data_IF_893104746126
#
_entry.id   IF_893104746126
#
_cell.length_a   1.000
_cell.length_b   1.000
_cell.length_c   1.000
_cell.angle_alpha   90.00
_cell.angle_beta   90.00
_cell.angle_gamma   90.00
#
_symmetry.space_group_name_H-M   'P 1'
#
loop_
_entity.id
_entity.type
_entity.pdbx_description
1 polymer ?
#
# COMPACT_ATOMS: atom_id res chain seq x y z
N UNK A 1 2.96 12.12 7.39
CA UNK A 1 1.52 11.47 7.35
C UNK A 1 1.78 10.09 8.14
N UNK A 2 1.27 9.66 8.19
CA UNK A 2 0.17 8.46 9.49
C UNK A 2 0.07 7.01 8.76
N UNK A 3 0.83 6.13 9.07
CA UNK A 3 0.26 4.81 8.68
C UNK A 3 -0.33 3.86 10.04
N UNK A 4 -1.38 3.20 10.01
CA UNK A 4 -1.46 2.15 10.91
C UNK A 4 -2.02 2.92 12.29
N UNK A 5 -2.87 4.13 12.30
CA UNK A 5 -2.70 5.22 13.28
C UNK A 5 -1.56 5.83 13.94
N UNK A 6 -0.48 5.50 13.69
CA UNK A 6 0.78 6.00 14.27
C UNK A 6 1.23 7.58 13.22
N UNK A 7 1.33 8.69 13.71
CA UNK A 7 1.59 9.49 13.23
C UNK A 7 3.53 9.30 12.79
N UNK A 8 4.06 10.52 12.07
CA UNK A 8 5.28 11.13 11.92
C UNK A 8 5.71 10.12 11.80
N UNK A 9 5.78 9.03 10.40
CA UNK A 9 6.10 7.80 9.47
C UNK A 9 7.67 8.38 9.59
N UNK A 10 8.27 9.38 9.01
CA UNK A 10 9.59 9.97 8.72
C UNK A 10 10.45 9.15 9.66
N UNK A 11 10.59 9.59 10.98
CA UNK A 11 11.02 9.15 12.45
C UNK A 11 10.97 7.39 12.60
N UNK A 12 10.32 6.76 11.53
CA UNK A 12 10.30 5.29 12.11
C UNK A 12 10.03 4.64 10.72
N UNK A 13 10.78 5.05 9.16
CA UNK A 13 11.24 4.84 8.01
C UNK A 13 12.13 4.56 7.52
N UNK A 14 12.21 4.10 6.39
CA UNK A 14 13.51 4.55 5.24
C UNK A 14 12.89 4.85 4.20
N UNK A 15 13.47 6.24 3.88
CA UNK A 15 12.94 6.20 2.35
C UNK A 15 13.63 6.05 1.16
N UNK A 16 13.16 5.57 0.09
CA UNK A 16 13.69 4.84 -0.87
C UNK A 16 13.23 5.84 -2.18
N UNK A 17 13.81 6.75 -2.95
CA UNK A 17 13.22 7.68 -3.88
C UNK A 17 14.15 6.94 -5.14
N UNK A 18 12.95 7.00 -6.39
CA UNK A 18 13.32 6.49 -7.66
C UNK A 18 13.53 7.32 -8.78
N UNK A 19 13.98 7.27 -9.50
CA UNK A 19 14.26 8.48 -10.79
C UNK A 19 13.35 7.85 -11.68
N UNK A 20 12.14 8.43 -12.16
CA UNK A 20 11.34 8.07 -12.46
C UNK A 20 9.96 10.01 -12.84
N UNK A 21 9.65 10.09 -13.90
CA UNK A 21 9.06 11.35 -14.29
C UNK A 21 7.25 10.29 -13.86
N UNK A 22 6.95 9.64 -13.46
CA UNK A 22 5.58 9.70 -13.14
C UNK A 22 4.47 9.26 -14.16
N UNK A 23 4.95 9.10 -15.35
CA UNK A 23 4.27 9.43 -16.39
C UNK A 23 4.75 7.52 -17.11
N UNK A 24 5.43 7.23 -16.75
CA UNK A 24 6.26 5.94 -17.49
C UNK A 24 6.61 4.98 -16.63
N UNK A 25 6.21 3.64 -17.12
CA UNK A 25 6.17 2.49 -16.14
C UNK A 25 8.19 2.73 -15.40
N UNK A 26 8.30 2.01 -14.31
CA UNK A 26 9.66 2.30 -13.80
C UNK A 26 10.34 0.91 -14.69
N UNK A 27 11.49 1.69 -14.96
CA UNK A 27 12.60 0.37 -15.86
C UNK A 27 12.48 -0.55 -15.04
N UNK A 28 13.01 -1.95 -15.80
CA UNK A 28 13.89 -3.23 -15.15
C UNK A 28 14.67 -3.08 -14.49
N UNK A 29 15.98 -2.71 -14.77
CA UNK A 29 16.90 -2.28 -14.20
C UNK A 29 16.82 -1.42 -13.04
N UNK A 30 16.14 -0.37 -12.89
CA UNK A 30 15.84 0.53 -11.85
C UNK A 30 15.01 -0.69 -10.39
N UNK A 31 13.72 -1.72 -11.30
CA UNK A 31 13.36 -2.26 -10.22
C UNK A 31 13.92 -3.53 -9.87
N UNK A 32 15.01 -4.10 -10.14
CA UNK A 32 16.01 -5.20 -10.60
C UNK A 32 17.06 -4.83 -8.87
N UNK A 33 17.03 -3.54 -9.07
CA UNK A 33 17.78 -2.73 -8.13
C UNK A 33 17.48 -2.58 -6.70
N UNK A 34 16.12 -2.05 -7.09
CA UNK A 34 14.74 -1.98 -5.76
C UNK A 34 14.98 -3.15 -4.93
N UNK A 35 14.77 -3.98 -5.76
CA UNK A 35 14.47 -5.56 -5.23
C UNK A 35 16.29 -6.06 -4.03
N UNK A 36 16.59 -5.93 -4.70
CA UNK A 36 18.41 -5.94 -4.16
C UNK A 36 18.19 -5.53 -2.78
N UNK A 37 17.79 -4.10 -2.85
CA UNK A 37 18.25 -3.16 -2.10
C UNK A 37 16.48 -3.58 -0.47
N UNK A 38 15.81 -3.69 -1.23
CA UNK A 38 15.14 -4.29 -0.43
C UNK A 38 15.41 -5.36 0.68
N UNK A 39 15.72 -6.55 0.03
CA UNK A 39 16.20 -7.89 0.47
C UNK A 39 17.13 -7.66 1.84
N UNK A 40 17.75 -6.88 1.57
CA UNK A 40 18.49 -6.29 2.90
C UNK A 40 18.38 -5.38 3.42
N UNK A 41 17.71 -4.54 3.50
CA UNK A 41 16.55 -3.58 4.40
C UNK A 41 15.89 -4.37 5.08
N UNK A 42 14.55 -5.28 4.13
CA UNK A 42 13.89 -5.91 5.50
C UNK A 42 14.61 -7.02 6.61
N UNK A 43 15.75 -7.66 5.28
CA UNK A 43 16.27 -8.82 6.46
C UNK A 43 17.10 -8.03 7.91
N UNK A 44 17.60 -7.11 7.30
CA UNK A 44 18.34 -5.96 8.40
C UNK A 44 17.13 -5.52 9.84
N UNK A 45 16.27 -5.16 9.57
CA UNK A 45 15.66 -4.21 10.39
C UNK A 45 13.87 -5.57 10.55
N UNK A 46 14.32 -6.33 10.18
CA UNK A 46 12.95 -7.75 10.82
C UNK A 46 11.52 -6.59 10.14
N UNK A 47 11.58 -6.17 8.77
CA UNK A 47 10.30 -5.50 8.57
C UNK A 47 9.33 -6.28 7.72
N UNK A 48 8.36 -6.61 7.73
CA UNK A 48 7.62 -7.56 7.16
C UNK A 48 7.12 -7.03 5.55
N UNK A 49 6.69 -7.45 4.56
CA UNK A 49 6.22 -7.33 3.49
C UNK A 49 5.16 -6.05 3.22
N UNK A 50 4.21 -6.51 4.44
CA UNK A 50 3.31 -5.62 4.77
C UNK A 50 3.96 -3.87 5.02
N UNK A 51 4.96 -4.28 5.63
CA UNK A 51 5.71 -2.77 5.98
C UNK A 51 6.45 -1.69 4.73
N UNK A 52 5.93 -2.61 3.49
CA UNK A 52 6.58 -1.69 2.69
C UNK A 52 5.25 -0.98 2.06
N UNK A 53 5.73 0.12 1.64
CA UNK A 53 4.25 1.14 1.62
C UNK A 53 4.91 2.30 0.44
N UNK A 54 3.68 2.78 -0.22
CA UNK A 54 4.18 3.69 -0.91
C UNK A 54 4.03 5.13 -0.10
N UNK A 55 4.32 6.37 -0.80
CA UNK A 55 4.00 7.74 -0.20
C UNK A 55 2.64 7.55 -0.02
N UNK A 56 1.95 7.82 -1.70
CA UNK A 56 0.48 7.99 -1.36
C UNK A 56 -0.47 7.41 -0.24
N UNK A 57 0.46 6.04 0.45
CA UNK A 57 -0.81 5.60 1.22
C UNK A 57 -0.91 6.19 2.75
N UNK A 58 0.53 6.38 3.05
CA UNK A 58 0.78 7.47 4.48
C UNK A 58 0.49 8.66 4.22
N UNK A 59 0.23 9.65 3.20
CA UNK A 59 -0.26 10.78 3.09
C UNK A 59 -1.10 10.85 1.76
N UNK A 60 -2.01 10.39 1.99
CA UNK A 60 -2.85 10.60 0.09
C UNK A 60 -3.26 11.74 -0.13
N UNK A 61 -3.48 12.65 0.91
CA UNK A 61 -3.90 14.19 0.61
C UNK A 61 -3.24 14.94 -0.20
N UNK A 62 -1.81 14.48 -0.59
CA UNK A 62 -0.56 15.58 -0.66
C UNK A 62 0.46 14.94 -1.57
N UNK A 63 0.28 13.24 -1.67
CA UNK A 63 1.24 12.78 -2.12
C UNK A 63 -0.12 11.70 -3.04
N UNK A 64 1.26 11.19 -4.64
CA UNK A 64 1.19 10.40 -5.81
C UNK A 64 1.39 9.53 -6.18
N UNK A 65 3.20 9.58 -5.32
CA UNK A 65 4.19 8.40 -5.60
C UNK A 65 4.00 7.33 -4.92
N UNK A 66 4.74 5.60 -5.37
CA UNK A 66 5.22 6.05 -6.73
C UNK A 66 3.90 5.89 -7.71
N UNK A 67 2.86 5.36 -7.20
CA UNK A 67 1.64 5.91 -8.74
C UNK A 67 1.22 4.27 -9.06
N UNK A 68 0.23 4.57 -10.28
CA UNK A 68 -0.39 3.45 -10.36
C UNK A 68 0.74 2.51 -11.66
N UNK A 69 1.82 2.72 -12.23
CA UNK A 69 2.64 2.41 -12.76
C UNK A 69 3.53 1.79 -12.64
N UNK A 70 4.27 1.97 -10.87
CA UNK A 70 4.79 1.42 -9.72
C UNK A 70 4.38 -0.12 -10.40
N UNK A 71 5.56 -1.20 -10.35
CA UNK A 71 5.41 -2.72 -10.18
C UNK A 71 5.11 -3.36 -9.25
N UNK A 72 4.16 -3.08 -8.23
CA UNK A 72 3.75 -3.77 -6.93
C UNK A 72 3.59 -5.07 -6.95
N UNK A 73 2.51 -5.50 -7.91
CA UNK A 73 2.73 -7.07 -8.05
C UNK A 73 3.94 -7.81 -8.34
N UNK A 74 5.04 -6.89 -8.51
CA UNK A 74 6.11 -7.87 -8.93
C UNK A 74 6.53 -7.95 -7.52
N UNK A 75 6.93 -7.22 -6.73
CA UNK A 75 7.52 -7.14 -5.53
C UNK A 75 6.94 -8.30 -4.34
N UNK A 76 5.54 -8.26 -4.74
CA UNK A 76 4.78 -9.07 -4.40
C UNK A 76 4.95 -10.44 -4.20
N UNK A 77 5.49 -10.75 -5.97
CA UNK A 77 5.63 -11.96 -5.85
C UNK A 77 6.89 -12.36 -5.73
N UNK A 78 7.66 -11.54 -5.34
CA UNK A 78 9.53 -12.02 -5.16
C UNK A 78 9.28 -11.80 -3.59
N UNK A 79 7.97 -11.70 -2.92
CA UNK A 79 7.55 -11.85 -1.22
C UNK A 79 8.47 -10.71 -1.07
N UNK A 80 8.66 -9.13 -1.17
CA UNK A 80 8.88 -8.07 -1.11
C UNK A 80 7.71 -7.18 -0.28
N UNK A 81 6.60 -7.46 -0.95
CA UNK A 81 5.40 -6.32 -0.53
C UNK A 81 4.27 -7.45 -0.54
N UNK A 82 3.15 -6.95 -0.32
CA UNK A 82 2.06 -7.93 -0.01
C UNK A 82 1.21 -7.48 -0.94
N UNK A 83 0.32 -8.14 -1.37
CA UNK A 83 -1.26 -8.01 -2.50
C UNK A 83 -2.36 -9.04 -2.56
N UNK A 84 -3.13 -8.09 -2.79
CA UNK A 84 -4.41 -9.27 -2.83
C UNK A 84 -4.72 -10.52 -3.03
N UNK A 85 -5.26 -11.23 -2.53
CA UNK A 85 -5.46 -12.83 -3.23
C UNK A 85 -5.97 -12.41 -4.54
N UNK A 86 -5.91 -13.71 -5.63
CA UNK A 86 -7.16 -13.23 -6.88
C UNK A 86 -8.53 -13.71 -6.39
N UNK A 87 -8.36 -14.48 -5.59
CA UNK A 87 -10.39 -15.40 -5.07
C UNK A 87 -10.38 -14.62 -4.55
N UNK A 88 -10.23 -13.39 -3.99
CA UNK A 88 -10.72 -12.50 -2.88
C UNK A 88 -12.53 -12.24 -3.23
N UNK A 89 -12.85 -12.37 -4.94
CA UNK A 89 -14.25 -12.17 -5.17
C UNK A 89 -14.56 -11.33 -5.77
N UNK A 90 -15.94 -11.09 -5.63
CA UNK A 90 -16.21 -9.98 -5.52
C UNK A 90 -17.70 -9.07 -4.34
N UNK A 91 -16.71 -8.72 -3.35
CA UNK A 91 -17.76 -8.28 -1.91
C UNK A 91 -18.91 -7.24 -2.61
N UNK A 92 -20.21 -7.26 -1.76
CA UNK A 92 -21.07 -6.00 -2.09
C UNK A 92 -20.43 -4.73 -1.71
N UNK A 93 -20.15 -3.54 -2.12
CA UNK A 93 -19.86 -2.23 -2.32
C UNK A 93 -20.25 -1.74 -0.85
N UNK A 94 -19.33 -0.98 0.14
CA UNK A 94 -19.75 -0.79 1.34
C UNK A 94 -18.59 0.58 1.38
N UNK A 95 -18.90 1.17 1.77
CA UNK A 95 -18.04 2.29 1.65
C UNK A 95 -17.71 2.44 3.57
N UNK A 96 -18.46 2.14 4.76
CA UNK A 96 -17.83 1.86 5.50
C UNK A 96 -17.01 0.63 5.87
N UNK A 97 -17.37 -0.42 5.75
CA UNK A 97 -16.89 -1.50 5.35
C UNK A 97 -15.70 -1.74 5.00
N UNK A 98 -15.30 -0.49 3.70
CA UNK A 98 -14.40 -0.68 2.98
C UNK A 98 -13.14 0.25 3.41
N UNK A 99 -13.58 1.58 4.34
CA UNK A 99 -12.96 2.29 5.14
C UNK A 99 -12.15 1.79 6.48
N UNK A 100 -13.07 0.60 6.94
CA UNK A 100 -12.84 -0.05 8.22
C UNK A 100 -11.86 -1.28 7.93
N UNK A 101 -11.93 -2.01 6.66
CA UNK A 101 -10.70 -2.05 6.41
C UNK A 101 -9.78 -1.52 6.09
N UNK A 102 -9.11 -0.95 5.15
CA UNK A 102 -8.64 -0.11 4.93
C UNK A 102 -7.65 0.55 5.79
N UNK A 103 -8.51 1.35 7.11
CA UNK A 103 -8.24 1.71 8.45
C UNK A 103 -7.09 0.52 9.09
N UNK A 104 -7.77 -0.99 9.12
CA UNK A 104 -6.81 -2.06 9.81
C UNK A 104 -5.79 -2.01 9.02
N UNK A 105 -5.88 -2.15 7.95
CA UNK A 105 -4.52 -2.59 6.65
C UNK A 105 -3.70 -1.02 7.24
N UNK A 106 -3.64 -0.19 7.57
CA UNK A 106 -2.68 1.13 7.66
C UNK A 106 -3.41 2.63 7.13
N UNK A 107 -4.27 2.14 6.50
CA UNK A 107 -4.68 3.88 5.79
C UNK A 107 -5.41 4.90 6.54
N UNK A 108 -5.16 6.06 6.47
CA UNK A 108 -5.26 6.89 7.22
C UNK A 108 -6.53 7.64 6.51
N UNK A 109 -8.00 6.82 7.52
CA UNK A 109 -9.10 6.95 6.57
C UNK A 109 -10.22 8.73 6.60
N UNK A 110 -9.45 8.97 7.77
CA UNK A 110 -10.03 10.76 8.28
C UNK A 110 -9.66 11.42 6.70
N UNK A 111 -8.41 11.14 6.07
CA UNK A 111 -8.83 11.25 4.53
C UNK A 111 -10.06 11.29 3.33
N UNK A 112 -11.15 10.70 4.26
CA UNK A 112 -12.21 10.43 3.37
C UNK A 112 -12.07 9.37 2.01
N UNK A 113 -13.43 8.54 1.59
CA UNK A 113 -13.11 7.70 1.39
C UNK A 113 -12.44 8.00 -0.13
N UNK A 114 -13.35 8.95 -1.39
CA UNK A 114 -12.16 9.13 -2.56
C UNK A 114 -11.20 9.44 -2.74
N UNK A 115 -10.32 9.79 -1.18
CA UNK A 115 -8.94 9.97 -1.12
C UNK A 115 -8.29 8.69 -0.95
N UNK A 116 -8.91 7.89 -0.16
CA UNK A 116 -8.50 6.47 0.21
C UNK A 116 -8.52 5.67 -0.67
N UNK A 117 -9.35 5.26 -1.60
CA UNK A 117 -9.80 4.34 -2.57
C UNK A 117 -8.69 4.87 -3.87
N UNK A 118 -8.40 5.96 -4.12
CA UNK A 118 -7.70 6.25 -4.82
C UNK A 118 -5.96 5.81 -4.80
N UNK A 119 -6.00 6.31 -3.63
CA UNK A 119 -4.54 5.84 -2.99
C UNK A 119 -4.45 4.40 -2.54
N UNK A 120 -5.59 3.67 -2.51
CA UNK A 120 -5.56 1.91 -2.29
C UNK A 120 -5.20 1.23 -3.68
N UNK A 121 -6.03 1.81 -4.65
CA UNK A 121 -6.18 1.57 -6.77
C UNK A 121 -4.81 1.60 -6.97
N UNK A 122 -3.88 3.11 -6.53
CA UNK A 122 -2.70 3.37 -6.62
C UNK A 122 -1.91 2.26 -6.87
N UNK A 123 -2.08 1.61 -5.73
CA UNK A 123 -1.39 0.25 -5.12
C UNK A 123 -1.73 -0.79 -5.55
N UNK A 124 -2.85 -1.65 -5.10
CA UNK A 124 -3.51 -2.70 -5.53
C UNK A 124 -4.39 -3.01 -6.65
N UNK A 125 -5.10 -2.16 -7.34
CA UNK A 125 -6.06 -2.03 -8.26
C UNK A 125 -5.63 -0.94 -9.24
N UNK A 126 -4.52 -0.92 -10.12
CA UNK A 126 -4.03 0.45 -11.07
C UNK A 126 -5.07 0.17 -12.19
N UNK A 127 -5.64 1.45 -12.56
CA UNK A 127 -6.66 1.77 -13.48
C UNK A 127 -8.15 1.41 -13.05
N UNK A 128 -8.29 0.87 -12.38
CA UNK A 128 -9.97 1.14 -11.36
C UNK A 128 -10.29 2.25 -11.39
N UNK A 129 -11.47 2.58 -12.50
CA UNK A 129 -12.23 3.77 -12.29
C UNK A 129 -13.74 4.07 -11.62
N UNK A 130 -14.60 4.98 -11.48
CA UNK A 130 -15.51 5.23 -10.83
C UNK A 130 -15.87 4.53 -9.33
N UNK A 131 -17.09 4.20 -8.56
CA UNK A 131 -17.02 4.33 -6.91
C UNK A 131 -16.69 3.48 -7.07
N UNK A 132 -16.83 3.34 -5.62
CA UNK A 132 -16.39 1.96 -4.84
C UNK A 132 -17.27 0.70 -5.67
N UNK A 133 -16.45 -0.52 -6.07
CA UNK A 133 -17.19 -2.04 -6.23
C UNK A 133 -16.29 -2.71 -5.73
N UNK A 134 -17.30 -3.95 -6.20
CA UNK A 134 -16.85 -5.29 -5.36
C UNK A 134 -15.32 -5.77 -5.33
N UNK A 135 -15.20 -5.37 -6.10
CA UNK A 135 -13.61 -6.26 -6.01
C UNK A 135 -12.64 -5.59 -5.64
N UNK A 136 -12.69 -4.04 -4.94
CA UNK A 136 -12.15 -2.91 -4.16
C UNK A 136 -12.23 -3.57 -2.52
N UNK A 137 -13.72 -4.12 -2.36
CA UNK A 137 -13.69 -4.03 -1.20
C UNK A 137 -13.54 -5.61 -0.74
N UNK A 138 -13.26 -6.77 -1.98
CA UNK A 138 -12.53 -7.68 -1.61
C UNK A 138 -11.23 -7.91 -1.12
N UNK A 139 -10.28 -7.15 -2.08
CA UNK A 139 -8.89 -6.79 -1.82
C UNK A 139 -9.04 -6.01 -0.34
N UNK A 140 -9.70 -5.04 -0.18
CA UNK A 140 -9.37 -4.22 1.22
C UNK A 140 -9.67 -5.62 2.58
N UNK A 141 -10.75 -6.40 2.48
CA UNK A 141 -10.82 -7.52 3.48
C UNK A 141 -10.05 -7.98 3.36
N UNK A 142 -9.60 -8.93 2.20
CA UNK A 142 -8.70 -9.80 2.51
C UNK A 142 -6.87 -9.34 2.74
N UNK A 143 -6.80 -7.90 2.59
CA UNK A 143 -5.34 -7.47 2.95
C UNK A 143 -5.75 -7.27 4.83
N UNK A 144 -6.58 -6.87 4.87
CA UNK A 144 -6.67 -5.69 6.43
C UNK A 144 -7.06 -7.58 7.43
N UNK A 145 -7.75 -8.44 6.91
CA UNK A 145 -7.54 -9.82 7.29
C UNK A 145 -6.36 -10.78 7.59
N UNK A 146 -5.16 -10.59 6.42
CA UNK A 146 -4.09 -11.41 6.12
C UNK A 146 -2.89 -10.35 6.56
N UNK A 147 -3.03 -9.13 6.99
CA UNK A 147 -1.75 -8.40 7.12
C UNK A 147 -2.49 -7.01 7.79
N UNK A 148 -3.52 -6.99 9.00
CA UNK A 148 -3.58 -5.77 9.63
C UNK A 148 -2.23 -5.02 10.32
N UNK A 149 -2.38 -3.61 10.24
CA UNK A 149 -1.12 -3.45 11.20
C UNK A 149 -1.63 -3.22 12.76
N UNK A 150 -0.56 -3.89 13.73
CA UNK A 150 -0.10 -4.01 14.47
C UNK A 150 -0.19 -2.70 15.61
N UNK A 151 -1.16 -2.47 16.21
CA UNK A 151 -1.72 -0.88 16.91
C UNK A 151 -1.13 -1.30 18.16
N UNK A 152 -0.73 -2.12 18.29
CA UNK A 152 -0.32 -3.05 20.28
C UNK A 152 1.58 -3.07 20.08
N UNK A 153 1.88 -2.95 18.76
CA UNK A 153 3.36 -2.79 19.31
C UNK A 153 3.59 -1.26 19.77
N UNK A 154 4.38 -1.91 20.49
CA UNK A 154 5.15 -0.13 21.10
C UNK A 154 5.62 0.76 20.29
N UNK A 155 5.58 1.85 20.06
CA UNK A 155 6.20 3.19 19.17
C UNK A 155 7.69 2.61 19.76
N UNK A 156 8.26 2.30 18.70
CA UNK A 156 9.94 2.20 19.14
C UNK A 156 10.59 3.71 19.38
#
# INVERSE_FOLDING_TARGET
>A
GTWGGSGDINSRSIGIELDNTGSTPFSAPLMDRLETLLDGILTRWNIPPAGVIGHQDFAPTRKWDPGPRFDWRRLAHAGRAVWPEPDAGTDTPDETAFLAAAERFGYPVEAGLDTVLTAFRARFRPWGEGPLDGPDMAAARDLARRFPVDRTAPSA
#
